data_IF_352804075040
#
_entry.id   IF_352804075040
#
_cell.length_a   1.000
_cell.length_b   1.000
_cell.length_c   1.000
_cell.angle_alpha   90.00
_cell.angle_beta   90.00
_cell.angle_gamma   90.00
#
_symmetry.space_group_name_H-M   'P 1'
#
loop_
_entity.id
_entity.type
_entity.pdbx_description
1 polymer ?
#
# COMPACT_ATOMS: atom_id res chain seq x y z
N UNK A 1 11.89 -1.53 -7.07
CA UNK A 1 11.30 -1.99 -6.27
C UNK A 1 9.84 -1.77 -6.30
N UNK A 2 9.48 -0.16 -5.28
CA UNK A 2 7.54 -0.30 -5.84
C UNK A 2 7.14 -0.06 -6.66
N UNK A 3 7.08 -0.36 -8.21
CA UNK A 3 6.56 -0.76 -9.22
C UNK A 3 6.20 -2.15 -9.36
N UNK A 4 7.13 -2.44 -8.70
CA UNK A 4 6.62 -4.52 -8.72
C UNK A 4 5.67 -4.64 -7.55
N UNK A 5 5.64 -3.89 -6.42
CA UNK A 5 5.09 -3.70 -5.08
C UNK A 5 3.75 -3.36 -5.70
N UNK A 6 3.51 -2.00 -6.25
CA UNK A 6 1.94 -1.51 -6.76
C UNK A 6 1.35 -2.98 -7.48
N UNK A 7 2.35 -3.26 -9.11
CA UNK A 7 1.34 -4.58 -9.36
C UNK A 7 1.10 -6.02 -8.79
N UNK A 8 1.85 -5.82 -8.08
CA UNK A 8 1.09 -7.54 -6.76
C UNK A 8 0.05 -6.57 -6.33
N UNK A 9 -0.26 -5.61 -5.65
CA UNK A 9 -1.22 -5.05 -4.80
C UNK A 9 -2.46 -5.05 -5.92
N UNK A 10 -2.49 -4.40 -7.10
CA UNK A 10 -3.27 -4.04 -8.21
C UNK A 10 -4.31 -5.42 -8.42
N UNK A 11 -2.91 -6.52 -8.08
CA UNK A 11 -3.07 -7.66 -8.86
C UNK A 11 -3.94 -8.64 -7.54
N UNK A 12 -3.60 -8.52 -6.47
CA UNK A 12 -4.38 -8.66 -5.51
C UNK A 12 -5.66 -7.96 -5.47
N UNK A 13 -6.02 -6.86 -5.47
CA UNK A 13 -6.91 -6.32 -5.43
C UNK A 13 -8.58 -6.77 -6.43
N UNK A 14 -7.40 -7.07 -7.55
CA UNK A 14 -8.41 -7.45 -8.38
C UNK A 14 -8.51 -9.29 -8.39
N UNK A 15 -7.98 -9.30 -7.90
CA UNK A 15 -8.47 -11.00 -7.66
C UNK A 15 -9.62 -11.29 -6.40
N UNK A 16 -9.86 -9.98 -5.53
CA UNK A 16 -10.44 -10.12 -4.44
C UNK A 16 -9.80 -10.50 -2.74
N UNK A 17 -7.94 -10.55 -3.44
CA UNK A 17 -7.23 -11.11 -2.17
C UNK A 17 -7.03 -10.35 -0.92
N UNK A 18 -7.41 -8.78 -1.55
CA UNK A 18 -7.31 -7.42 -0.51
C UNK A 18 -8.45 -6.63 -1.11
N UNK A 19 -9.01 -5.53 -0.18
CA UNK A 19 -9.97 -5.22 -0.63
C UNK A 19 -9.11 -3.58 -0.62
N UNK A 20 -9.94 -2.99 -1.54
CA UNK A 20 -9.49 -1.24 -2.26
C UNK A 20 -8.95 -0.99 -0.83
N UNK A 21 -9.54 -0.66 0.27
CA UNK A 21 -8.90 -0.29 1.42
C UNK A 21 -8.15 -1.09 2.07
N UNK A 22 -7.06 -1.00 2.50
CA UNK A 22 -6.06 -2.40 3.53
C UNK A 22 -5.13 -1.31 4.20
N UNK A 23 -5.24 -2.53 5.23
CA UNK A 23 -3.84 -1.81 6.68
C UNK A 23 -2.57 -2.43 5.91
N UNK A 24 -1.37 -2.26 6.44
CA UNK A 24 0.29 -3.41 6.44
C UNK A 24 -0.11 -4.26 6.69
N UNK A 25 -0.85 -4.82 7.78
CA UNK A 25 -1.08 -6.01 8.36
C UNK A 25 -1.69 -6.75 7.28
N UNK A 26 -2.42 -6.76 6.51
CA UNK A 26 -3.00 -7.32 4.96
C UNK A 26 -2.25 -7.42 4.19
N UNK A 27 -1.52 -6.28 3.92
CA UNK A 27 -0.41 -6.31 2.70
C UNK A 27 0.76 -7.52 3.24
N UNK A 28 0.80 -7.11 4.18
CA UNK A 28 1.97 -8.35 4.43
C UNK A 28 1.48 -10.10 4.55
N UNK A 29 0.31 -9.56 5.12
CA UNK A 29 -0.17 -11.50 5.27
C UNK A 29 -0.11 -11.39 3.37
N UNK A 30 -0.68 -10.65 2.65
CA UNK A 30 -1.17 -11.05 0.98
C UNK A 30 -0.16 -11.85 0.45
N UNK A 31 1.32 -10.59 0.94
CA UNK A 31 1.84 -10.17 -0.47
C UNK A 31 3.56 -11.41 0.78
N UNK A 32 3.38 -11.95 1.67
CA UNK A 32 4.57 -12.37 2.48
C UNK A 32 5.47 -11.41 2.57
N UNK A 33 5.43 -10.38 2.92
CA UNK A 33 6.09 -9.04 3.32
C UNK A 33 6.17 -9.02 4.85
N UNK A 34 7.20 -8.21 5.79
CA UNK A 34 6.95 -7.71 6.59
C UNK A 34 6.97 -5.80 6.77
N UNK A 35 7.74 -5.67 5.89
CA UNK A 35 7.76 -4.39 5.74
C UNK A 35 6.35 -3.13 5.22
N UNK A 36 5.71 -3.39 4.93
CA UNK A 36 4.43 -3.07 4.43
C UNK A 36 4.22 -1.73 5.55
N UNK A 37 4.58 -2.16 6.91
CA UNK A 37 4.21 -0.81 7.70
C UNK A 37 5.19 0.25 7.90
N UNK A 38 6.50 0.52 7.20
CA UNK A 38 7.10 1.24 6.59
C UNK A 38 6.89 2.14 5.38
N UNK A 39 6.49 1.19 4.29
CA UNK A 39 6.18 1.38 3.14
C UNK A 39 5.04 1.97 2.51
N UNK A 40 4.01 1.97 3.12
CA UNK A 40 2.51 2.70 3.25
C UNK A 40 2.62 4.46 3.24
N UNK A 41 3.11 4.41 4.46
CA UNK A 41 3.18 5.29 5.16
C UNK A 41 4.47 6.47 4.59
N UNK A 42 5.67 6.11 4.13
CA UNK A 42 6.69 6.53 3.49
C UNK A 42 6.15 6.76 2.04
N UNK A 43 5.17 6.48 1.44
CA UNK A 43 5.02 6.47 -0.20
C UNK A 43 3.73 6.88 -0.48
N UNK A 44 3.09 7.85 0.85
CA UNK A 44 1.70 8.48 0.74
C UNK A 44 1.19 9.66 0.49
N UNK A 45 0.20 10.25 0.13
CA UNK A 45 -0.02 11.41 -0.68
C UNK A 45 0.33 12.81 1.11
N UNK A 46 1.24 13.61 0.69
CA UNK A 46 1.86 14.42 1.17
C UNK A 46 2.87 13.61 2.38
N UNK A 47 3.65 12.84 1.91
CA UNK A 47 4.65 12.21 2.66
C UNK A 47 5.72 13.40 2.58
N UNK A 48 6.53 13.60 3.45
CA UNK A 48 7.53 14.76 4.12
C UNK A 48 8.92 14.28 3.39
N UNK A 49 9.17 13.15 3.20
CA UNK A 49 10.55 12.81 1.88
C UNK A 49 10.35 13.07 0.49
N UNK A 50 9.47 13.60 0.45
CA UNK A 50 8.99 13.84 -1.19
C UNK A 50 9.28 12.80 -2.35
N UNK A 51 8.49 11.18 -1.77
CA UNK A 51 8.97 10.43 -2.45
C UNK A 51 7.31 9.91 -3.65
N UNK A 52 7.52 9.03 -4.32
CA UNK A 52 6.22 8.99 -5.10
C UNK A 52 5.22 8.62 -4.40
N UNK A 53 3.96 9.18 -4.62
CA UNK A 53 2.36 9.06 -3.57
C UNK A 53 1.89 8.32 -4.70
N UNK A 54 2.23 6.98 -4.07
CA UNK A 54 1.42 5.64 -4.40
C UNK A 54 0.31 5.25 -3.64
N UNK A 55 -0.06 6.09 -2.24
CA UNK A 55 -0.99 5.96 -1.92
C UNK A 55 -1.91 6.40 -0.85
N UNK A 56 -3.17 6.55 -0.92
CA UNK A 56 -4.01 7.87 0.09
C UNK A 56 -4.13 7.31 1.16
N UNK A 57 -4.05 8.25 2.26
CA UNK A 57 -4.08 7.74 4.08
C UNK A 57 -5.75 7.76 4.20
N UNK A 58 -6.54 7.18 4.02
CA UNK A 58 -7.65 6.99 5.04
C UNK A 58 -7.56 7.47 6.28
N UNK A 59 -7.38 6.95 6.97
CA UNK A 59 -7.22 6.71 8.46
C UNK A 59 -5.81 5.99 8.79
N UNK A 60 -5.39 6.50 10.27
CA UNK A 60 -4.13 5.52 10.72
C UNK A 60 -4.44 4.15 10.51
N UNK A 61 -2.89 4.11 9.96
CA UNK A 61 -2.99 2.76 9.27
C UNK A 61 -3.95 1.91 8.45
N UNK A 62 -4.83 2.42 7.80
CA UNK A 62 -5.92 2.66 6.49
C UNK A 62 -5.79 3.46 4.83
N UNK A 63 -5.27 2.70 4.29
CA UNK A 63 -4.92 2.99 2.57
C UNK A 63 -5.67 2.58 1.65
N UNK A 64 -5.02 3.23 0.80
CA UNK A 64 -5.90 2.82 -0.90
C UNK A 64 -5.07 3.80 -1.77
N UNK A 65 -4.81 2.57 -2.68
CA UNK A 65 -4.30 2.91 -3.85
C UNK A 65 -4.12 4.69 -4.40
N UNK A 66 -3.38 5.26 -4.73
CA UNK A 66 -3.69 6.70 -5.40
C UNK A 66 -3.63 5.98 -7.00
N UNK A 67 -4.92 6.42 -7.63
CA UNK A 67 -4.84 5.75 -9.63
C UNK A 67 -4.72 6.41 -9.86
#
# INVERSE_FOLDING_TARGET
>A
MERKTIKRLRAAISSGKLTQEFTAAQVNKVLGVDWAGTFLPKHRVGNPGNNTELFIRIRAGLYRLNN
#
